data_IF_878726029136
#
_entry.id   IF_878726029136
#
_cell.length_a   1.000
_cell.length_b   1.000
_cell.length_c   1.000
_cell.angle_alpha   90.00
_cell.angle_beta   90.00
_cell.angle_gamma   90.00
#
_symmetry.space_group_name_H-M   'P 1'
#
loop_
_entity.id
_entity.type
_entity.pdbx_description
1 polymer ?
#
# COMPACT_ATOMS: atom_id res chain seq x y z
N UNK A 1 -5.93 -28.86 -21.48
CA UNK A 1 -5.70 -27.86 -22.56
C UNK A 1 -7.43 -28.10 -22.46
N UNK A 2 -8.13 -27.50 -22.92
CA UNK A 2 -9.46 -27.69 -23.41
C UNK A 2 -10.31 -28.15 -24.60
N UNK A 3 -10.69 -28.66 -24.87
CA UNK A 3 -11.82 -29.14 -25.99
C UNK A 3 -13.33 -28.86 -26.07
N UNK A 4 -14.06 -28.49 -27.33
CA UNK A 4 -15.30 -28.37 -27.34
C UNK A 4 -15.96 -29.54 -28.19
N UNK A 5 -17.06 -30.17 -28.02
CA UNK A 5 -17.71 -30.79 -28.76
C UNK A 5 -18.13 -30.00 -29.97
N UNK A 6 -18.33 -30.15 -30.82
CA UNK A 6 -18.72 -29.32 -32.25
C UNK A 6 -20.19 -29.61 -32.34
N UNK A 7 -20.59 -30.65 -31.59
CA UNK A 7 -22.50 -31.08 -31.68
C UNK A 7 -22.95 -30.37 -30.80
N UNK A 8 -22.22 -30.95 -29.51
CA UNK A 8 -22.73 -30.81 -28.36
C UNK A 8 -22.77 -29.27 -27.87
N UNK A 9 -21.32 -28.68 -28.31
CA UNK A 9 -21.00 -27.17 -27.68
C UNK A 9 -20.22 -27.75 -26.07
N UNK A 10 -19.90 -28.83 -25.49
CA UNK A 10 -19.80 -29.17 -24.50
C UNK A 10 -18.51 -28.89 -23.78
N UNK A 11 -17.70 -28.18 -23.11
CA UNK A 11 -16.45 -27.87 -23.13
C UNK A 11 -16.28 -29.28 -21.97
N UNK A 12 -14.94 -29.93 -22.59
CA UNK A 12 -14.59 -30.83 -22.18
C UNK A 12 -12.76 -30.81 -21.90
N UNK A 13 -12.06 -30.63 -20.86
CA UNK A 13 -10.71 -31.94 -20.72
C UNK A 13 -10.42 -32.78 -21.76
N UNK A 14 -8.96 -33.05 -21.51
CA UNK A 14 -8.38 -34.46 -21.89
C UNK A 14 -8.88 -35.36 -21.32
N UNK A 15 -8.55 -35.05 -19.83
CA UNK A 15 -9.21 -36.56 -19.42
C UNK A 15 -10.38 -36.98 -19.07
N UNK A 16 -11.48 -35.83 -19.01
CA UNK A 16 -13.02 -36.32 -19.45
C UNK A 16 -13.41 -36.54 -21.05
N UNK A 17 -12.50 -36.68 -21.52
CA UNK A 17 -12.85 -37.41 -23.08
C UNK A 17 -12.38 -38.81 -22.94
N UNK A 18 -11.02 -38.50 -22.39
CA UNK A 18 -10.49 -40.49 -22.19
C UNK A 18 -11.40 -41.17 -21.22
N UNK A 19 -12.22 -40.17 -20.16
CA UNK A 19 -12.80 -40.60 -19.40
C UNK A 19 -14.20 -41.34 -19.64
N UNK A 20 -14.78 -40.87 -21.16
CA UNK A 20 -15.86 -41.15 -21.74
C UNK A 20 -15.89 -41.98 -22.96
N UNK A 21 -14.54 -42.12 -23.34
CA UNK A 21 -14.16 -43.49 -24.29
C UNK A 21 -13.06 -44.52 -24.04
N UNK A 22 -12.92 -45.08 -21.98
CA UNK A 22 -12.57 -45.63 -21.64
C UNK A 22 -11.84 -47.03 -22.51
N UNK A 23 -11.91 -47.56 -23.38
CA UNK A 23 -11.70 -48.37 -24.60
C UNK A 23 -10.70 -47.57 -26.28
N UNK A 24 -10.96 -46.66 -25.90
CA UNK A 24 -9.53 -45.77 -26.77
C UNK A 24 -8.49 -45.47 -26.28
N UNK A 25 -7.37 -46.06 -26.94
CA UNK A 25 -6.01 -45.63 -26.66
C UNK A 25 -5.76 -44.63 -27.60
N UNK A 26 -5.47 -43.01 -27.02
CA UNK A 26 -4.91 -41.82 -26.99
C UNK A 26 -3.89 -41.94 -27.33
N UNK A 27 -3.00 -41.80 -28.35
CA UNK A 27 -1.71 -41.29 -28.26
C UNK A 27 -1.25 -40.23 -27.54
N UNK A 28 0.43 -40.05 -27.18
CA UNK A 28 1.41 -38.80 -26.71
C UNK A 28 1.67 -38.11 -27.98
N UNK A 29 1.93 -36.25 -28.34
CA UNK A 29 0.46 -35.50 -27.32
C UNK A 29 -0.77 -36.17 -28.20
N UNK A 30 -1.42 -35.81 -27.07
CA UNK A 30 -3.42 -36.03 -27.18
C UNK A 30 -3.52 -35.55 -28.71
N UNK A 31 -4.23 -36.41 -29.63
CA UNK A 31 -4.75 -35.46 -30.51
C UNK A 31 -5.74 -34.74 -30.27
N UNK A 32 -6.50 -34.40 -30.89
CA UNK A 32 -7.80 -33.83 -31.00
C UNK A 32 -8.71 -35.19 -32.07
N UNK A 33 -9.66 -35.72 -31.31
CA UNK A 33 -10.34 -36.34 -31.23
C UNK A 33 -11.53 -35.91 -32.38
N UNK A 34 -12.19 -36.65 -33.39
CA UNK A 34 -13.10 -36.68 -34.42
C UNK A 34 -14.54 -36.04 -33.09
N UNK A 35 -15.19 -34.87 -33.92
CA UNK A 35 -16.44 -34.33 -33.26
C UNK A 35 -15.46 -33.46 -32.13
N UNK A 36 -14.54 -33.34 -31.74
CA UNK A 36 -13.78 -32.25 -31.24
C UNK A 36 -12.98 -31.19 -31.88
N UNK A 37 -12.91 -30.01 -30.99
CA UNK A 37 -12.13 -29.13 -31.51
C UNK A 37 -11.46 -28.52 -30.42
N UNK A 38 -10.25 -28.23 -30.64
CA UNK A 38 -9.48 -27.20 -29.62
C UNK A 38 -9.84 -26.27 -29.09
N UNK A 39 -9.92 -25.40 -27.85
CA UNK A 39 -10.07 -24.01 -27.33
C UNK A 39 -8.88 -23.58 -26.89
N UNK A 40 -8.68 -22.58 -27.71
CA UNK A 40 -7.32 -21.30 -27.63
C UNK A 40 -8.04 -20.70 -26.18
N UNK A 41 -6.80 -20.40 -25.35
CA UNK A 41 -7.20 -19.58 -24.29
C UNK A 41 -6.68 -18.25 -24.51
N UNK A 42 -7.89 -17.79 -23.98
CA UNK A 42 -7.81 -16.08 -24.25
C UNK A 42 -7.26 -15.41 -23.09
N UNK A 43 -7.22 -14.35 -22.21
CA UNK A 43 -6.96 -13.31 -21.31
C UNK A 43 -8.02 -13.23 -20.49
N UNK A 44 -8.41 -13.23 -19.43
CA UNK A 44 -9.50 -12.74 -18.72
C UNK A 44 -9.62 -11.25 -18.84
N UNK A 45 -11.02 -10.66 -19.06
CA UNK A 45 -10.98 -9.30 -19.07
C UNK A 45 -10.97 -8.90 -17.84
N UNK A 46 -10.51 -7.59 -17.53
CA UNK A 46 -10.31 -6.36 -16.30
C UNK A 46 -11.75 -6.65 -15.65
N UNK A 47 -11.73 -6.86 -14.28
CA UNK A 47 -12.75 -6.85 -13.56
C UNK A 47 -12.06 -6.23 -12.00
N UNK A 48 -13.25 -5.94 -10.92
CA UNK A 48 -13.25 -4.99 -9.79
C UNK A 48 -13.00 -6.85 -8.78
N UNK A 49 -12.04 -7.01 -8.42
CA UNK A 49 -12.25 -8.36 -7.39
C UNK A 49 -13.21 -8.49 -6.37
N UNK A 50 -13.42 -7.24 -5.56
CA UNK A 50 -13.73 -6.58 -4.73
C UNK A 50 -15.71 -6.76 -4.57
N UNK A 51 -16.60 -6.57 -5.99
CA UNK A 51 -17.13 -6.70 -6.40
C UNK A 51 -17.89 -7.86 -7.41
N UNK A 52 -16.62 -8.01 -8.56
CA UNK A 52 -17.12 -9.08 -9.16
C UNK A 52 -16.26 -10.05 -9.42
N UNK A 53 -16.49 -10.98 -10.39
CA UNK A 53 -15.83 -12.27 -10.44
C UNK A 53 -15.71 -12.30 -11.77
N UNK A 54 -14.71 -13.67 -12.81
CA UNK A 54 -14.94 -13.62 -13.85
C UNK A 54 -15.16 -15.03 -13.73
N UNK A 55 -16.25 -15.84 -14.81
CA UNK A 55 -16.17 -17.20 -14.82
C UNK A 55 -16.10 -17.23 -16.61
N UNK A 56 -15.83 -18.33 -16.61
CA UNK A 56 -15.49 -19.32 -18.42
C UNK A 56 -17.41 -19.77 -18.79
N UNK A 57 -17.50 -18.52 -19.88
CA UNK A 57 -18.59 -19.66 -20.93
C UNK A 57 -18.35 -20.10 -22.06
N UNK A 58 -19.31 -20.68 -22.84
CA UNK A 58 -19.00 -21.42 -24.15
C UNK A 58 -18.14 -21.13 -24.91
N UNK A 59 -16.87 -21.65 -25.62
CA UNK A 59 -16.29 -21.23 -26.37
C UNK A 59 -17.06 -20.44 -27.38
N UNK A 60 -16.62 -19.46 -28.36
CA UNK A 60 -17.20 -18.76 -29.80
C UNK A 60 -15.88 -19.21 -31.13
N UNK A 61 -16.74 -20.06 -31.81
CA UNK A 61 -16.18 -19.63 -33.00
C UNK A 61 -15.97 -18.56 -33.84
N UNK A 62 -14.81 -18.27 -34.23
CA UNK A 62 -14.22 -17.30 -34.97
C UNK A 62 -14.04 -17.20 -36.16
N UNK A 63 -14.08 -15.80 -36.90
CA UNK A 63 -14.15 -16.09 -38.29
C UNK A 63 -13.34 -16.37 -39.12
N UNK A 64 -11.91 -16.88 -38.42
CA UNK A 64 -10.83 -17.93 -38.55
C UNK A 64 -10.59 -18.94 -38.34
N UNK A 65 -12.33 -19.98 -38.27
CA UNK A 65 -12.64 -21.14 -37.67
C UNK A 65 -11.83 -21.77 -36.61
N UNK A 66 -11.46 -20.66 -35.71
CA UNK A 66 -10.57 -21.86 -34.22
C UNK A 66 -11.72 -21.42 -33.10
N UNK A 67 -11.99 -22.12 -32.18
CA UNK A 67 -12.55 -22.18 -31.05
C UNK A 67 -11.94 -21.06 -30.17
N UNK A 68 -12.58 -20.04 -29.22
CA UNK A 68 -12.08 -19.76 -28.59
C UNK A 68 -12.17 -19.38 -26.90
N UNK A 69 -11.60 -19.31 -25.98
CA UNK A 69 -12.24 -19.03 -24.59
C UNK A 69 -12.70 -17.75 -24.57
N UNK A 70 -13.98 -17.78 -23.72
CA UNK A 70 -15.02 -16.81 -23.65
C UNK A 70 -15.12 -16.37 -22.01
N UNK A 71 -15.32 -14.95 -22.03
CA UNK A 71 -15.35 -14.90 -20.20
C UNK A 71 -16.58 -13.82 -20.22
N UNK A 72 -17.25 -14.07 -18.65
CA UNK A 72 -17.55 -13.22 -18.22
C UNK A 72 -17.60 -12.61 -17.12
N UNK A 73 -17.74 -10.75 -17.08
CA UNK A 73 -17.46 -10.71 -15.84
C UNK A 73 -19.22 -10.53 -15.11
N UNK A 74 -19.59 -11.12 -14.03
CA UNK A 74 -20.10 -11.28 -13.34
C UNK A 74 -20.25 -10.33 -12.26
N UNK A 75 -21.28 -9.89 -11.88
CA UNK A 75 -21.29 -8.77 -10.45
C UNK A 75 -21.90 -10.18 -9.19
N UNK A 76 -20.67 -9.86 -7.93
CA UNK A 76 -21.07 -10.97 -6.65
C UNK A 76 -22.29 -10.45 -6.24
N UNK A 77 -22.52 -9.03 -6.10
CA UNK A 77 -23.67 -8.10 -4.89
C UNK A 77 -24.93 -8.08 -6.42
N UNK A 78 -26.28 -8.61 -5.59
CA UNK A 78 -27.24 -8.21 -6.24
C UNK A 78 -27.85 -6.42 -6.62
N UNK A 79 -27.53 -5.99 -5.15
CA UNK A 79 -27.69 -4.67 -4.95
C UNK A 79 -26.71 -3.33 -4.57
N UNK A 80 -27.12 -2.26 -4.63
CA UNK A 80 -26.16 -0.96 -4.77
C UNK A 80 -25.43 -1.05 -3.22
N UNK A 81 -26.46 -1.41 -2.45
CA UNK A 81 -25.93 -0.91 -1.04
C UNK A 81 -24.39 -1.91 -0.58
N UNK A 82 -25.02 -3.56 -0.71
CA UNK A 82 -24.22 -4.62 -0.82
C UNK A 82 -22.87 -4.10 -1.32
N UNK A 83 -22.86 -3.60 -2.62
CA UNK A 83 -21.89 -3.10 -2.92
C UNK A 83 -20.48 -2.49 -2.78
N UNK A 84 -21.50 -1.17 -2.17
CA UNK A 84 -21.08 -0.01 -1.32
C UNK A 84 -20.19 -0.13 -0.02
N UNK A 85 -20.84 -1.50 0.77
CA UNK A 85 -20.60 -1.67 1.88
C UNK A 85 -19.28 -2.84 1.83
N UNK A 86 -19.52 -3.41 0.79
CA UNK A 86 -18.03 -4.60 -0.06
C UNK A 86 -16.80 -3.51 -0.29
N UNK A 87 -17.62 -1.86 -0.74
CA UNK A 87 -16.23 -1.41 -1.29
C UNK A 87 -15.48 -0.89 0.10
N UNK A 88 -16.18 -0.60 0.54
CA UNK A 88 -16.36 0.08 1.71
C UNK A 88 -15.04 -0.32 3.17
N UNK A 89 -15.68 -1.75 3.24
CA UNK A 89 -14.88 -2.98 4.28
C UNK A 89 -13.55 -3.30 3.29
N UNK A 90 -13.37 -3.14 2.12
CA UNK A 90 -12.22 -3.47 1.47
C UNK A 90 -11.25 -2.27 1.84
N UNK A 91 -11.46 -1.18 2.04
CA UNK A 91 -11.10 0.25 2.36
C UNK A 91 -10.38 0.31 3.86
N UNK A 92 -11.23 -0.47 4.98
CA UNK A 92 -10.28 -0.30 5.80
C UNK A 92 -9.02 -0.80 6.22
N UNK A 93 -8.79 -2.08 5.58
CA UNK A 93 -7.03 -2.40 6.18
C UNK A 93 -6.39 -1.01 5.59
N UNK A 94 -6.65 -0.84 3.91
CA UNK A 94 -5.74 0.13 3.70
C UNK A 94 -5.66 1.41 4.33
N UNK A 95 -6.43 2.20 4.68
CA UNK A 95 -6.77 3.29 5.45
C UNK A 95 -6.18 2.53 6.97
N UNK A 96 -6.06 2.00 7.72
CA UNK A 96 -5.25 1.56 8.49
C UNK A 96 -4.15 1.62 8.46
N UNK A 97 -3.30 0.44 7.20
CA UNK A 97 -1.78 0.61 7.55
C UNK A 97 -1.28 1.86 6.59
N UNK A 98 -2.23 2.61 5.95
CA UNK A 98 -1.72 4.54 5.47
C UNK A 98 -1.27 5.14 6.85
N UNK A 99 -2.29 4.49 8.51
CA UNK A 99 -2.40 5.91 9.16
C UNK A 99 -1.53 5.49 10.01
N UNK A 100 -1.13 4.06 10.19
CA UNK A 100 -0.02 4.01 10.51
C UNK A 100 1.41 4.29 10.24
N UNK A 101 1.95 4.29 9.05
CA UNK A 101 2.60 4.29 8.47
C UNK A 101 2.92 6.26 8.50
N UNK A 102 1.90 7.55 8.23
CA UNK A 102 2.19 8.54 8.64
C UNK A 102 2.31 8.77 10.21
N UNK A 103 1.84 8.00 11.24
CA UNK A 103 2.01 8.09 12.41
C UNK A 103 3.61 7.87 13.22
N UNK A 104 4.01 6.67 11.82
CA UNK A 104 5.82 5.86 12.27
C UNK A 104 6.44 7.10 11.77
N UNK A 105 6.32 7.89 10.64
CA UNK A 105 6.92 8.84 9.92
C UNK A 105 6.90 9.84 11.05
N UNK A 106 5.54 10.14 11.59
CA UNK A 106 5.73 11.57 12.79
C UNK A 106 6.62 11.09 13.76
N UNK A 107 6.57 10.04 14.43
CA UNK A 107 7.39 9.56 15.41
C UNK A 107 8.53 9.74 15.03
N UNK A 108 9.27 9.42 14.15
CA UNK A 108 10.52 9.22 13.25
C UNK A 108 11.28 10.33 13.45
N UNK A 109 10.44 11.53 12.35
CA UNK A 109 10.55 12.90 12.55
C UNK A 109 10.68 13.45 13.70
N UNK A 110 10.18 13.43 14.91
CA UNK A 110 9.72 14.25 16.19
C UNK A 110 11.66 13.75 16.79
N UNK A 111 12.31 12.27 16.69
CA UNK A 111 13.24 12.50 17.40
C UNK A 111 14.75 12.96 16.35
N UNK A 112 14.05 13.48 15.23
CA UNK A 112 15.38 13.29 14.31
C UNK A 112 16.20 15.24 13.93
N UNK A 113 15.86 15.99 15.03
CA UNK A 113 16.54 16.95 15.20
C UNK A 113 15.78 18.08 15.00
N UNK A 114 16.34 19.13 15.66
CA UNK A 114 15.60 20.81 15.46
C UNK A 114 16.47 21.77 14.74
N UNK A 115 16.69 22.55 13.98
CA UNK A 115 17.59 23.55 13.61
C UNK A 115 17.57 24.76 14.71
N UNK A 116 18.56 25.04 15.25
CA UNK A 116 18.71 26.31 16.39
C UNK A 116 19.94 27.01 15.97
N UNK A 117 19.90 27.93 15.87
CA UNK A 117 21.34 28.50 15.35
C UNK A 117 21.99 28.45 14.43
N UNK A 118 21.52 27.96 13.27
CA UNK A 118 22.05 27.57 12.20
C UNK A 118 22.66 25.90 12.62
N UNK A 119 22.23 25.00 13.43
CA UNK A 119 22.77 23.98 14.23
C UNK A 119 21.72 23.02 14.20
N UNK A 120 21.55 22.05 14.05
CA UNK A 120 20.83 20.45 13.93
C UNK A 120 21.04 20.15 15.41
N UNK A 121 20.37 20.51 16.22
CA UNK A 121 20.50 19.67 17.70
C UNK A 121 19.68 18.53 17.58
N UNK A 122 20.21 17.34 18.43
CA UNK A 122 19.37 16.20 18.80
C UNK A 122 18.45 16.69 19.75
N UNK A 123 17.53 15.94 19.54
CA UNK A 123 15.86 15.50 19.56
C UNK A 123 15.23 14.10 20.16
N UNK A 124 16.57 13.19 20.31
CA UNK A 124 16.21 11.65 20.85
C UNK A 124 15.52 11.76 22.52
N UNK A 125 15.07 10.81 22.85
CA UNK A 125 14.38 10.72 24.47
C UNK A 125 15.64 11.65 25.53
N UNK A 126 17.28 11.10 25.42
CA UNK A 126 17.95 11.37 26.39
C UNK A 126 18.20 12.75 26.11
N UNK A 127 18.56 13.17 24.94
CA UNK A 127 18.68 14.55 24.72
C UNK A 127 17.86 15.84 24.74
N UNK A 128 16.29 15.56 24.76
CA UNK A 128 15.00 16.06 25.32
C UNK A 128 15.20 16.37 26.63
N UNK A 129 15.67 15.34 27.32
CA UNK A 129 16.06 15.11 28.95
C UNK A 129 16.67 16.16 29.46
N UNK A 130 18.14 16.15 28.63
CA UNK A 130 19.36 17.24 29.34
C UNK A 130 18.87 18.03 28.44
N UNK A 131 18.15 18.99 27.64
CA UNK A 131 17.82 20.18 27.04
C UNK A 131 16.62 20.43 28.38
N UNK A 132 15.88 19.41 28.12
CA UNK A 132 14.50 20.24 29.86
C UNK A 132 15.66 20.31 31.02
N UNK A 133 16.86 19.66 31.64
CA UNK A 133 17.61 19.60 32.89
C UNK A 133 17.81 21.24 32.38
N UNK A 134 19.05 21.58 31.56
CA UNK A 134 18.96 22.99 31.31
C UNK A 134 18.03 23.98 31.36
N UNK A 135 17.00 23.91 31.00
CA UNK A 135 16.30 24.89 30.69
C UNK A 135 15.74 25.00 33.04
N UNK A 136 15.65 24.03 33.24
CA UNK A 136 15.49 24.45 34.74
C UNK A 136 16.83 24.93 35.10
N UNK A 137 18.01 24.77 34.81
CA UNK A 137 18.88 25.26 35.87
C UNK A 137 19.15 26.57 35.47
N UNK A 138 18.05 26.89 34.64
CA UNK A 138 18.09 28.50 34.19
C UNK A 138 19.65 29.00 34.02
N UNK A 139 20.23 30.20 34.89
CA UNK A 139 21.31 31.00 34.65
C UNK A 139 22.59 29.88 35.02
N UNK A 140 22.21 28.66 35.96
CA UNK A 140 23.35 28.18 36.11
C UNK A 140 23.84 26.78 34.97
N UNK A 141 23.22 26.72 33.74
CA UNK A 141 23.55 26.44 32.96
C UNK A 141 25.36 26.59 32.81
N UNK A 142 25.93 25.18 32.84
CA UNK A 142 27.55 25.17 32.67
C UNK A 142 27.34 25.73 30.97
N UNK A 143 28.71 25.92 30.31
CA UNK A 143 29.37 26.34 29.09
C UNK A 143 29.76 24.96 28.82
N UNK A 144 29.26 23.99 28.44
CA UNK A 144 30.08 22.83 27.31
C UNK A 144 29.84 22.87 26.21
N UNK A 145 30.81 22.07 25.57
CA UNK A 145 30.71 21.78 24.42
C UNK A 145 29.63 21.19 24.23
N UNK A 146 28.46 21.05 23.27
CA UNK A 146 27.48 19.55 23.22
C UNK A 146 27.54 19.47 21.35
N UNK A 147 27.74 18.18 21.29
CA UNK A 147 28.45 17.71 19.57
C UNK A 147 26.68 17.81 18.55
N UNK A 148 26.52 18.62 18.00
CA UNK A 148 25.51 18.30 17.11
C UNK A 148 24.97 17.28 15.82
N UNK A 149 24.20 17.09 15.38
CA UNK A 149 23.91 16.23 14.38
C UNK A 149 24.36 16.17 13.26
N UNK A 150 25.28 17.39 12.39
CA UNK A 150 26.23 17.45 11.64
C UNK A 150 28.16 17.50 12.16
N UNK A 151 28.05 16.57 13.21
CA UNK A 151 29.02 16.60 13.77
C UNK A 151 30.22 17.63 14.37
N UNK A 152 29.41 18.75 14.22
CA UNK A 152 30.19 20.14 14.98
C UNK A 152 29.94 19.86 16.16
N UNK A 153 30.08 21.13 16.96
CA UNK A 153 29.54 21.48 17.86
C UNK A 153 28.89 22.77 18.31
N UNK A 154 27.97 23.01 19.46
CA UNK A 154 28.23 24.47 19.81
C UNK A 154 27.82 24.46 21.38
N UNK A 155 28.23 26.04 21.98
CA UNK A 155 28.38 25.94 23.51
C UNK A 155 27.15 26.18 23.55
N UNK A 156 26.60 25.50 25.01
CA UNK A 156 25.15 25.25 26.25
C UNK A 156 25.23 26.94 26.61
N UNK A 157 24.42 27.41 26.64
CA UNK A 157 23.83 28.44 27.61
C UNK A 157 22.56 28.37 28.06
N UNK A 158 21.65 29.22 28.95
CA UNK A 158 20.33 29.03 29.44
C UNK A 158 19.48 29.59 28.09
N UNK A 159 20.04 30.43 26.98
CA UNK A 159 19.47 31.47 26.06
C UNK A 159 18.94 29.93 24.56
N UNK A 160 20.51 28.88 25.04
CA UNK A 160 20.50 28.23 23.94
C UNK A 160 19.16 27.11 24.43
N UNK A 161 19.37 26.82 25.49
CA UNK A 161 18.38 25.70 26.16
C UNK A 161 17.07 26.13 26.23
N UNK A 162 17.00 27.07 26.12
CA UNK A 162 15.12 28.07 26.10
C UNK A 162 15.04 27.32 24.13
N UNK A 163 15.80 28.28 23.72
CA UNK A 163 15.28 27.96 21.77
C UNK A 163 14.99 26.45 21.50
N UNK A 164 16.23 26.03 22.35
CA UNK A 164 16.16 24.30 21.84
C UNK A 164 14.78 23.55 22.10
N UNK A 165 14.19 23.50 23.31
CA UNK A 165 13.57 23.11 24.24
C UNK A 165 11.66 23.85 23.86
N UNK A 166 11.71 25.38 23.05
CA UNK A 166 10.62 25.83 22.52
C UNK A 166 10.52 25.82 20.87
N UNK A 167 11.89 25.24 20.16
CA UNK A 167 11.86 24.76 18.90
C UNK A 167 11.48 23.41 18.61
N UNK A 168 11.80 22.34 19.58
CA UNK A 168 11.26 21.49 19.84
C UNK A 168 9.73 20.59 19.92
N UNK A 169 8.79 21.74 20.74
CA UNK A 169 7.98 21.72 21.46
C UNK A 169 7.54 22.46 19.98
N UNK A 170 7.73 23.39 19.35
CA UNK A 170 6.85 23.74 18.09
C UNK A 170 6.93 22.66 16.72
N UNK A 171 8.18 22.08 16.97
CA UNK A 171 8.43 20.32 15.72
C UNK A 171 7.22 19.88 15.87
N UNK A 172 7.26 19.26 17.29
CA UNK A 172 6.14 18.39 17.99
C UNK A 172 4.89 18.88 17.66
N UNK A 173 4.71 20.40 17.63
CA UNK A 173 3.12 20.62 17.48
C UNK A 173 2.89 20.19 16.18
N UNK A 174 3.57 21.12 14.92
CA UNK A 174 3.36 21.47 13.52
C UNK A 174 3.54 19.79 12.97
N UNK A 175 4.26 18.84 13.61
CA UNK A 175 4.56 17.36 12.90
C UNK A 175 2.89 16.55 13.13
N UNK A 176 2.60 16.63 14.52
CA UNK A 176 1.38 16.16 14.72
C UNK A 176 0.04 16.57 13.82
N UNK A 177 -0.20 17.98 13.94
CA UNK A 177 -0.78 18.98 12.73
C UNK A 177 -1.08 18.37 11.25
N UNK A 178 0.25 18.27 10.89
CA UNK A 178 0.73 17.97 9.81
C UNK A 178 -0.38 16.11 9.75
N UNK A 179 0.66 15.24 10.42
CA UNK A 179 -0.04 13.90 10.99
C UNK A 179 -1.67 13.58 11.02
N UNK A 180 -2.16 15.18 11.22
CA UNK A 180 -3.67 14.84 11.58
C UNK A 180 -4.44 14.88 9.86
N UNK A 181 -3.71 16.04 9.33
CA UNK A 181 -4.28 16.62 7.94
C UNK A 181 -4.06 15.49 6.86
N UNK A 182 -3.14 14.35 7.34
CA UNK A 182 -2.67 13.51 6.23
C UNK A 182 -3.45 12.13 6.36
N UNK A 183 -3.69 11.81 7.89
CA UNK A 183 -4.48 10.97 8.03
C UNK A 183 -6.39 11.40 7.83
N UNK A 184 -6.89 12.48 8.11
CA UNK A 184 -8.17 13.25 7.50
C UNK A 184 -8.23 12.82 5.97
N UNK A 185 -6.94 13.44 5.13
CA UNK A 185 -7.17 12.97 3.29
C UNK A 185 -7.29 11.63 3.15
N UNK A 186 -6.17 10.75 4.30
CA UNK A 186 -6.60 9.06 3.89
C UNK A 186 -8.50 8.63 4.09
N UNK A 187 -8.55 9.15 5.32
CA UNK A 187 -9.77 8.61 5.34
C UNK A 187 -10.67 9.31 4.52
N UNK A 188 -11.02 10.42 3.88
CA UNK A 188 -11.70 11.39 3.41
C UNK A 188 -11.71 10.53 1.48
N UNK A 189 -10.29 9.83 0.97
CA UNK A 189 -10.03 9.57 -0.23
C UNK A 189 -10.76 8.04 -0.28
N UNK A 190 -11.79 7.91 -1.75
CA UNK A 190 -12.42 6.87 -2.18
C UNK A 190 -10.96 6.08 -2.69
N UNK A 191 -9.70 6.57 -3.13
CA UNK A 191 -8.34 5.84 -3.07
C UNK A 191 -7.34 6.14 -2.31
N UNK A 192 -7.59 5.30 -0.58
CA UNK A 192 -6.44 5.98 0.20
C UNK A 192 -5.20 5.62 -0.27
N UNK A 193 -4.62 4.81 -0.76
CA UNK A 193 -3.57 3.81 -1.55
C UNK A 193 -2.97 5.13 -2.09
N UNK A 194 -3.60 5.76 -2.66
CA UNK A 194 -2.91 6.96 -3.95
C UNK A 194 -2.81 8.04 -2.98
N UNK A 195 -3.04 8.42 -1.85
CA UNK A 195 -2.58 10.11 -1.01
C UNK A 195 -1.20 9.82 -0.59
N UNK A 196 -0.64 10.65 -1.35
CA UNK A 196 0.80 11.15 -1.02
C UNK A 196 0.83 11.28 0.70
N UNK A 197 1.83 10.21 1.36
CA UNK A 197 1.95 10.66 2.95
C UNK A 197 3.82 10.89 3.16
N UNK A 198 4.31 11.15 2.05
CA UNK A 198 5.93 11.03 2.24
C UNK A 198 6.05 12.53 1.69
N UNK A 199 5.64 13.47 1.07
CA UNK A 199 6.20 15.01 1.11
C UNK A 199 5.21 15.98 2.10
N UNK A 200 5.97 16.88 2.30
CA UNK A 200 5.41 17.92 2.73
C UNK A 200 5.62 17.94 4.25
N UNK A 201 6.26 17.20 4.58
CA UNK A 201 6.79 16.71 6.06
C UNK A 201 7.48 18.38 7.15
N UNK A 202 7.46 18.74 8.11
CA UNK A 202 8.14 19.70 8.45
C UNK A 202 9.78 19.04 8.60
N UNK A 203 10.46 20.06 8.25
CA UNK A 203 11.95 19.97 8.12
C UNK A 203 12.21 19.17 9.19
N UNK A 204 13.47 18.06 9.21
CA UNK A 204 14.21 17.77 9.89
C UNK A 204 15.26 16.79 10.04
N UNK A 205 16.35 17.21 10.20
CA UNK A 205 18.04 16.78 10.21
C UNK A 205 17.96 15.07 8.64
N UNK A 206 18.03 15.31 7.63
CA UNK A 206 18.28 14.15 7.16
C UNK A 206 19.31 13.26 6.49
N UNK A 207 20.79 13.58 7.74
CA UNK A 207 21.63 13.09 7.33
C UNK A 207 22.64 13.98 5.80
N UNK A 208 23.95 14.04 6.32
CA UNK A 208 24.77 14.75 5.36
C UNK A 208 25.20 13.49 4.44
#
# INVERSE_FOLDING_TARGET
MNYINTETQQLQTEAEIRALNPNTSYPVPFPVPEGYAYVFPTAQPVYNPVTQTVQQTTPELTVLDTWEQRWEVVEIYQNQQDKDDAIAASLIPIRAARNAAIRAERDRRKFNGVLVSAKWIHTDTYSRTQWMGMVMMGASVPAIEWTTMDGTSITTSQALAGAVFQATATLDATLFAYAKSLIAAVDASSDPASVDITTGWPATFEGA
#
